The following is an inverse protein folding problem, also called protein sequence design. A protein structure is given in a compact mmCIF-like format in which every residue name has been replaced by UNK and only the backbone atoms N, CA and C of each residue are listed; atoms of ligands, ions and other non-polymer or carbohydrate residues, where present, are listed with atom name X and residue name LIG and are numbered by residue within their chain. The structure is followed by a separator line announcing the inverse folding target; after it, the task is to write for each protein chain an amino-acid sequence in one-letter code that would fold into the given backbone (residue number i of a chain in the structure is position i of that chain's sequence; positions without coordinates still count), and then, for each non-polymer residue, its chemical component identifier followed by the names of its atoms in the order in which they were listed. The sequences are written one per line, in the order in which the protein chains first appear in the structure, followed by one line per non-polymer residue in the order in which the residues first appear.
data_IF_178772940894
#
_entry.id   IF_178772940894
#
_cell.length_a   1.000
_cell.length_b   1.000
_cell.length_c   1.000
_cell.angle_alpha   90.00
_cell.angle_beta   90.00
_cell.angle_gamma   90.00
#
_symmetry.space_group_name_H-M   'P 1'
#
loop_
_entity.id
_entity.type
_entity.pdbx_description
1 polymer ?
#
# COMPACT_ATOMS: atom_id res chain seq x y z
N UNK A 1 9.02 13.12 -5.51
CA UNK A 1 9.22 11.76 -5.55
C UNK A 1 10.34 11.84 -4.44
N UNK A 2 10.77 10.77 -4.09
CA UNK A 2 11.94 10.32 -2.91
C UNK A 2 12.51 9.20 -3.61
N UNK A 3 13.45 9.25 -3.55
CA UNK A 3 14.47 8.21 -3.84
C UNK A 3 15.36 7.35 -2.81
N UNK A 4 15.54 6.30 -1.91
CA UNK A 4 15.88 6.09 -1.14
C UNK A 4 17.25 4.72 -1.36
N UNK A 5 18.16 5.00 -1.55
CA UNK A 5 19.38 4.17 -2.43
C UNK A 5 20.73 4.07 -1.34
N UNK A 6 21.13 2.50 -1.79
CA UNK A 6 22.49 2.06 -0.68
C UNK A 6 22.46 0.50 -1.17
N UNK A 7 23.08 0.04 -0.86
CA UNK A 7 23.77 -1.80 -1.02
C UNK A 7 22.68 -2.52 -0.54
N UNK A 8 23.15 -4.14 -1.10
CA UNK A 8 21.82 -4.63 -0.43
C UNK A 8 22.24 -5.17 0.95
N UNK A 9 20.96 -5.07 1.61
CA UNK A 9 21.73 -5.39 3.29
C UNK A 9 21.50 -4.23 4.10
N UNK A 10 21.08 -2.95 3.56
CA UNK A 10 21.26 -0.97 4.12
C UNK A 10 20.25 -0.93 4.49
N UNK A 11 19.31 -2.03 4.73
CA UNK A 11 18.14 -1.52 6.10
C UNK A 11 16.76 -0.84 5.09
N UNK A 12 17.09 -0.41 3.63
CA UNK A 12 15.94 0.11 3.22
C UNK A 12 14.41 -0.33 3.15
N UNK A 13 14.28 -1.41 3.23
CA UNK A 13 12.93 -2.36 3.18
C UNK A 13 12.47 -2.42 4.63
N UNK A 14 13.48 -2.78 6.36
CA UNK A 14 13.22 -2.03 6.83
C UNK A 14 13.14 -1.15 7.43
N UNK A 15 13.30 0.44 6.44
CA UNK A 15 12.61 1.72 6.95
C UNK A 15 11.49 1.68 6.36
N UNK A 16 11.12 1.24 5.25
CA UNK A 16 10.06 1.53 4.38
C UNK A 16 8.79 0.70 5.77
N UNK A 17 9.76 -0.26 6.15
CA UNK A 17 8.26 -1.22 6.83
C UNK A 17 7.73 -0.29 7.76
N UNK A 18 8.80 0.19 8.58
CA UNK A 18 8.88 0.73 9.89
C UNK A 18 8.03 1.96 9.73
N UNK A 19 8.07 2.94 8.76
CA UNK A 19 7.15 3.89 7.95
C UNK A 19 6.03 3.53 7.59
N UNK A 20 5.74 2.04 7.18
CA UNK A 20 4.22 1.26 6.92
C UNK A 20 3.75 1.03 7.85
N UNK A 21 4.17 1.26 9.55
CA UNK A 21 3.55 0.77 10.47
C UNK A 21 3.38 -0.51 10.74
N UNK A 22 4.67 -1.39 9.78
CA UNK A 22 4.29 -2.86 9.81
C UNK A 22 5.34 -3.47 10.29
N UNK A 23 6.20 -3.04 11.04
CA UNK A 23 7.47 -3.22 11.65
C UNK A 23 7.29 -3.38 13.33
N UNK A 24 7.42 -4.49 13.71
CA UNK A 24 7.09 -5.11 15.15
C UNK A 24 8.40 -4.72 15.56
N UNK A 25 8.07 -5.06 16.97
CA UNK A 25 9.50 -4.84 18.02
C UNK A 25 9.49 -3.51 18.54
N UNK A 26 10.38 -2.90 19.46
CA UNK A 26 10.99 -1.27 20.20
C UNK A 26 11.42 -1.00 19.19
N UNK A 27 11.16 0.40 18.54
CA UNK A 27 11.13 1.01 17.32
C UNK A 27 11.33 2.55 18.35
N UNK A 28 12.54 3.07 18.06
CA UNK A 28 12.51 4.35 19.01
C UNK A 28 13.39 5.49 18.11
N UNK A 29 12.72 6.58 18.26
CA UNK A 29 12.40 7.76 17.38
C UNK A 29 11.47 8.20 17.77
N UNK A 30 10.68 8.83 16.41
CA UNK A 30 9.72 9.76 16.28
C UNK A 30 9.23 9.74 13.93
N UNK A 31 8.39 9.23 14.26
CA UNK A 31 7.81 9.34 12.92
C UNK A 31 6.86 9.98 12.93
N UNK A 32 6.57 11.02 12.10
CA UNK A 32 4.87 12.09 12.09
C UNK A 32 4.61 12.15 10.43
N UNK A 33 3.42 12.43 10.08
CA UNK A 33 2.81 11.92 9.10
C UNK A 33 2.16 13.62 9.19
N UNK A 34 2.29 14.52 8.46
CA UNK A 34 1.58 16.01 8.45
C UNK A 34 1.47 16.12 10.24
N UNK A 35 2.53 15.78 10.99
CA UNK A 35 3.01 16.28 12.55
C UNK A 35 2.04 15.42 13.49
N UNK A 36 1.05 14.39 12.52
CA UNK A 36 0.11 13.57 13.71
C UNK A 36 1.22 12.17 13.64
N UNK A 37 1.19 11.49 15.03
CA UNK A 37 1.47 10.40 15.29
C UNK A 37 0.33 9.22 14.18
N UNK A 38 1.59 7.87 13.83
CA UNK A 38 1.04 6.69 13.69
C UNK A 38 -0.61 6.67 13.75
N UNK A 39 -1.33 5.88 12.87
CA UNK A 39 -2.62 5.90 13.89
C UNK A 39 -3.23 4.76 12.60
N UNK A 40 -4.44 4.15 12.84
CA UNK A 40 -5.18 3.23 11.70
C UNK A 40 -5.64 4.03 9.95
N UNK A 41 -6.38 5.31 10.83
CA UNK A 41 -6.81 6.35 10.29
C UNK A 41 -5.76 6.52 8.87
N UNK A 42 -4.31 7.29 9.55
CA UNK A 42 -3.12 7.19 8.11
C UNK A 42 -2.73 5.71 7.51
N UNK A 43 -3.00 4.81 8.28
CA UNK A 43 -2.61 3.56 7.53
C UNK A 43 -3.75 3.48 6.41
N UNK A 44 -4.63 3.77 6.71
CA UNK A 44 -5.67 3.79 5.61
C UNK A 44 -5.59 4.50 4.07
N UNK A 45 -4.69 5.48 4.57
CA UNK A 45 -4.62 6.83 3.48
C UNK A 45 -3.51 6.42 2.60
N UNK A 46 -2.37 5.35 3.18
CA UNK A 46 -1.12 4.92 2.88
C UNK A 46 -1.03 3.64 2.16
N UNK A 47 -0.25 3.55 0.46
CA UNK A 47 -0.42 2.43 -0.15
C UNK A 47 1.03 2.12 0.51
N UNK A 48 0.70 0.20 0.60
CA UNK A 48 2.30 -0.06 0.43
C UNK A 48 2.52 -0.92 -0.02
N UNK A 49 3.72 -1.06 -1.12
CA UNK A 49 3.59 -2.39 -1.77
C UNK A 49 5.09 -2.94 -1.43
N UNK A 50 4.53 -4.40 -1.06
CA UNK A 50 6.12 -5.21 -0.31
C UNK A 50 6.72 -5.35 -1.94
N UNK A 51 8.26 -6.28 -1.42
CA UNK A 51 9.36 -6.53 -2.16
C UNK A 51 8.91 -7.89 -2.91
N UNK A 52 7.89 -8.99 -2.15
CA UNK A 52 7.01 -10.15 -2.58
C UNK A 52 5.71 -9.49 -2.89
N UNK A 53 5.41 -10.31 -4.33
CA UNK A 53 4.08 -9.82 -4.85
C UNK A 53 2.91 -10.91 -3.98
N UNK A 54 1.92 -10.59 -3.39
CA UNK A 54 0.78 -11.74 -2.63
C UNK A 54 -0.26 -11.69 -3.93
N UNK A 55 -0.66 -12.41 -4.59
CA UNK A 55 -1.65 -12.25 -5.91
C UNK A 55 -1.88 -14.02 -5.53
N UNK A 56 -3.35 -14.19 -6.23
CA UNK A 56 -3.95 -15.05 -6.33
C UNK A 56 -3.69 -15.50 -8.08
N UNK A 57 -2.93 -16.93 -7.60
CA UNK A 57 -2.30 -17.31 -9.14
C UNK A 57 -3.19 -17.87 -10.46
N UNK A 58 -4.79 -17.86 -9.55
CA UNK A 58 -6.41 -18.12 -10.38
C UNK A 58 -6.59 -16.87 -11.05
N UNK A 59 -5.88 -15.70 -10.66
CA UNK A 59 -6.91 -14.79 -11.39
C UNK A 59 -6.35 -14.06 -12.42
N UNK A 60 -6.78 -13.44 -13.42
CA UNK A 60 -6.34 -12.45 -14.05
C UNK A 60 -5.63 -11.11 -13.90
N UNK A 61 -4.69 -10.33 -14.14
CA UNK A 61 -4.80 -9.05 -13.92
C UNK A 61 -5.65 -8.31 -14.24
N UNK A 62 -6.92 -8.21 -15.07
CA UNK A 62 -7.92 -7.16 -14.69
C UNK A 62 -9.06 -7.92 -13.60
N UNK A 63 -9.12 -9.30 -13.40
CA UNK A 63 -9.51 -9.34 -12.65
C UNK A 63 -9.31 -9.64 -10.48
N UNK A 64 -7.59 -9.51 -10.64
CA UNK A 64 -7.28 -8.97 -9.56
C UNK A 64 -7.43 -7.05 -8.92
N UNK A 65 -7.24 -6.69 -10.22
CA UNK A 65 -7.31 -5.32 -10.23
C UNK A 65 -8.77 -4.73 -9.59
N UNK A 66 -9.78 -5.53 -10.35
CA UNK A 66 -11.63 -5.57 -9.94
C UNK A 66 -11.67 -6.08 -9.05
N UNK A 67 -11.01 -7.04 -8.42
CA UNK A 67 -11.34 -7.58 -6.71
C UNK A 67 -11.05 -6.60 -5.92
N UNK A 68 -9.64 -6.04 -6.31
CA UNK A 68 -8.86 -4.74 -5.11
C UNK A 68 -9.96 -4.01 -5.04
N UNK A 69 -10.56 -3.82 -6.21
CA UNK A 69 -10.59 -1.85 -6.57
C UNK A 69 -12.12 -1.93 -5.85
N UNK A 70 -13.05 -3.05 -5.73
CA UNK A 70 -14.39 -3.51 -5.09
C UNK A 70 -14.09 -3.55 -3.58
N UNK A 71 -13.25 -4.22 -3.06
CA UNK A 71 -12.85 -4.26 -1.37
C UNK A 71 -12.48 -2.82 -1.08
N UNK A 72 -11.82 -1.96 -1.91
CA UNK A 72 -10.56 -0.53 -1.15
C UNK A 72 -11.44 0.43 -1.60
N UNK A 73 -12.45 0.56 -2.48
CA UNK A 73 -12.79 1.72 -3.05
C UNK A 73 -14.18 2.05 -2.17
N UNK A 74 -14.47 3.17 -2.12
CA UNK A 74 -15.70 3.74 -1.04
C UNK A 74 -16.98 3.29 -1.66
N UNK A 75 -17.74 3.12 -0.88
CA UNK A 75 -19.25 2.41 -1.23
C UNK A 75 -20.19 3.64 -1.61
N UNK A 76 -19.39 4.73 -1.82
CA UNK A 76 -20.16 5.96 -2.71
C UNK A 76 -20.18 5.75 -4.31
N UNK A 77 -19.41 4.94 -4.48
CA UNK A 77 -19.11 4.28 -5.97
C UNK A 77 -20.18 3.23 -5.94
N UNK A 78 -20.54 3.14 -7.49
CA UNK A 78 -20.85 1.86 -8.24
C UNK A 78 -20.74 1.15 -8.45
N UNK A 79 -20.92 -0.64 -8.57
CA UNK A 79 -19.66 -1.22 -8.69
C UNK A 79 -19.35 -1.15 -10.49
N UNK A 80 -20.29 -0.32 -10.90
CA UNK A 80 -19.45 -0.03 -12.32
C UNK A 80 -18.89 1.12 -12.13
N UNK A 81 -18.41 2.06 -11.54
CA UNK A 81 -17.27 3.11 -11.32
C UNK A 81 -16.05 2.35 -11.04
N UNK A 82 -16.21 1.48 -10.30
CA UNK A 82 -15.33 0.77 -9.36
C UNK A 82 -14.78 -0.27 -10.29
N UNK A 83 -15.03 -0.86 -11.15
CA UNK A 83 -14.71 -1.63 -12.08
C UNK A 83 -14.07 -0.48 -13.37
N UNK A 84 -14.34 0.39 -13.90
CA UNK A 84 -14.07 1.57 -14.40
C UNK A 84 -12.47 2.18 -14.12
N UNK A 85 -12.42 2.50 -12.77
CA UNK A 85 -11.20 2.44 -11.68
C UNK A 85 -10.52 1.45 -12.40
N UNK A 86 -10.53 0.17 -11.92
CA UNK A 86 -9.68 -0.99 -12.11
C UNK A 86 -8.99 -1.13 -13.44
N UNK A 87 -9.87 -0.77 -14.88
CA UNK A 87 -9.75 -0.99 -16.08
C UNK A 87 -8.41 0.16 -16.41
N UNK A 88 -9.07 1.34 -16.12
CA UNK A 88 -8.24 2.12 -16.19
C UNK A 88 -6.83 2.77 -15.43
N UNK A 89 -6.62 1.68 -14.30
CA UNK A 89 -5.36 1.30 -14.20
C UNK A 89 -4.59 0.34 -15.19
N UNK A 90 -4.64 -0.12 -15.91
CA UNK A 90 -4.24 -0.99 -17.07
C UNK A 90 -3.42 -0.72 -18.23
N UNK A 91 -4.66 1.21 -18.48
CA UNK A 91 -4.69 1.86 -19.81
C UNK A 91 -3.25 2.40 -19.67
#
# INVERSE_FOLDING_TARGET
MLAMLGPSGSSKTTLLTAMGGRLGGDIQGTITYNGHTFSNSIKRNIGFVTQDDVLYSHLTVTETLVFTALLHLPNTLTTAEKIMHAEAVIT
#
